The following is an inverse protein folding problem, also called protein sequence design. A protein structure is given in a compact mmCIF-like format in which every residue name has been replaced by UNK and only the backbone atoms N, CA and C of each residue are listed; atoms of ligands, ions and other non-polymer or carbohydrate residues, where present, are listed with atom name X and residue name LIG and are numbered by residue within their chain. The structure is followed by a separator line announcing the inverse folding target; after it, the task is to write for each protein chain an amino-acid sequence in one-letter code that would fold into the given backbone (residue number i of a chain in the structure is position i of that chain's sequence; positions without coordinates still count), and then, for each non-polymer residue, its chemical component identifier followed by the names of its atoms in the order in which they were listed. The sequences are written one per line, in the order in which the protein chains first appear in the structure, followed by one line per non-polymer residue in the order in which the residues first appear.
data_IF_337058300435
#
_entry.id   IF_337058300435
#
_cell.length_a   1.000
_cell.length_b   1.000
_cell.length_c   1.000
_cell.angle_alpha   90.00
_cell.angle_beta   90.00
_cell.angle_gamma   90.00
#
_symmetry.space_group_name_H-M   'P 1'
#
loop_
_entity.id
_entity.type
_entity.pdbx_description
1 polymer ?
#
# COMPACT_ATOMS: atom_id res chain seq x y z
N UNK A 1 13.06 31.00 1.73
CA UNK A 1 12.22 29.82 1.50
C UNK A 1 13.30 29.03 2.22
N UNK A 2 12.35 27.76 2.68
CA UNK A 2 12.78 26.16 3.32
C UNK A 2 13.24 25.69 2.61
N UNK A 3 14.57 25.01 2.73
CA UNK A 3 14.85 24.01 1.79
C UNK A 3 14.01 22.64 1.69
N UNK A 4 13.70 22.09 1.05
CA UNK A 4 12.92 20.73 1.07
C UNK A 4 13.86 19.67 1.54
N UNK A 5 13.36 18.96 2.63
CA UNK A 5 14.01 17.74 3.36
C UNK A 5 14.34 16.83 2.23
N UNK A 6 15.62 16.28 2.71
CA UNK A 6 16.16 14.93 1.88
C UNK A 6 15.51 13.94 2.30
N UNK A 7 15.38 12.93 1.56
CA UNK A 7 14.20 11.77 1.24
C UNK A 7 15.09 10.92 0.97
N UNK A 8 14.53 9.51 1.97
CA UNK A 8 15.07 8.02 1.39
C UNK A 8 13.73 7.05 1.26
N UNK A 9 13.92 6.64 0.02
CA UNK A 9 12.79 5.79 -0.17
C UNK A 9 13.07 4.31 0.12
N UNK A 10 12.78 3.50 1.34
CA UNK A 10 12.72 1.56 0.93
C UNK A 10 12.28 1.19 0.67
N UNK A 11 11.79 0.00 -0.19
CA UNK A 11 11.11 -0.45 -1.09
C UNK A 11 10.58 0.14 -2.18
N UNK A 12 11.23 0.06 -3.41
CA UNK A 12 10.98 0.54 -4.58
C UNK A 12 9.96 -0.41 -5.52
N UNK A 13 8.97 -0.91 -4.78
CA UNK A 13 7.98 -1.87 -5.62
C UNK A 13 7.18 -0.68 -6.58
N UNK A 14 5.58 -1.21 -6.36
CA UNK A 14 4.84 -0.37 -7.52
C UNK A 14 4.73 1.18 -6.96
N UNK A 15 4.41 0.75 -4.94
CA UNK A 15 3.90 1.99 -4.61
C UNK A 15 4.99 3.28 -3.82
N UNK A 16 6.58 2.44 -3.67
CA UNK A 16 7.75 3.14 -3.47
C UNK A 16 8.45 3.89 -4.27
N UNK A 17 8.19 2.67 -5.62
CA UNK A 17 8.52 3.54 -7.14
C UNK A 17 7.83 4.94 -7.27
N UNK A 18 6.56 4.90 -7.45
CA UNK A 18 5.84 6.09 -7.45
C UNK A 18 5.85 7.27 -7.03
N UNK A 19 6.43 7.30 -5.33
CA UNK A 19 6.40 7.81 -4.57
C UNK A 19 7.83 8.55 -4.99
N UNK A 20 8.99 7.61 -5.47
CA UNK A 20 10.25 8.50 -5.44
C UNK A 20 10.23 9.21 -6.45
N UNK A 21 9.77 9.17 -7.79
CA UNK A 21 9.21 9.82 -9.13
C UNK A 21 8.04 11.26 -8.92
N UNK A 22 7.58 10.69 -7.94
CA UNK A 22 6.62 12.20 -7.93
C UNK A 22 7.61 13.15 -6.91
N UNK A 23 8.55 12.38 -5.56
CA UNK A 23 8.90 13.42 -4.79
C UNK A 23 10.60 13.95 -5.89
N UNK A 24 10.79 13.19 -6.63
CA UNK A 24 11.94 14.39 -7.89
C UNK A 24 11.38 14.76 -8.96
N UNK A 25 10.05 14.37 -9.04
CA UNK A 25 9.30 15.91 -10.21
C UNK A 25 8.76 17.04 -9.54
N UNK A 26 8.59 16.95 -7.40
CA UNK A 26 8.91 18.11 -7.17
C UNK A 26 10.06 18.64 -6.38
N UNK A 27 11.48 17.99 -6.85
CA UNK A 27 12.48 18.84 -6.74
C UNK A 27 13.28 18.47 -4.95
N UNK A 28 12.91 17.42 -4.58
CA UNK A 28 13.13 16.54 -3.62
C UNK A 28 14.79 16.18 -3.79
N UNK A 29 15.84 15.92 -3.32
CA UNK A 29 17.08 14.80 -2.94
C UNK A 29 16.47 13.86 -2.90
N UNK A 30 16.58 12.98 -3.37
CA UNK A 30 15.66 11.94 -2.75
C UNK A 30 16.96 10.14 -3.40
N UNK A 31 17.07 9.49 -2.10
CA UNK A 31 18.14 8.36 -2.13
C UNK A 31 16.80 7.18 -2.07
N UNK A 32 17.48 5.91 -3.03
CA UNK A 32 16.35 4.48 -2.89
C UNK A 32 17.12 3.40 -2.44
N UNK A 33 16.48 2.73 -1.78
CA UNK A 33 17.16 1.36 -1.56
C UNK A 33 15.65 0.27 -2.30
N UNK A 34 15.93 -0.63 -2.71
CA UNK A 34 15.38 -2.00 -2.60
C UNK A 34 16.14 -3.50 -2.88
N UNK A 35 15.69 -4.03 -2.53
CA UNK A 35 16.27 -5.81 -2.54
C UNK A 35 16.53 -5.97 -3.50
N UNK A 36 16.03 -5.70 -4.52
CA UNK A 36 16.35 -6.29 -5.67
C UNK A 36 16.60 -4.67 -6.62
N UNK A 37 17.97 -4.43 -7.34
CA UNK A 37 18.31 -3.16 -7.72
C UNK A 37 17.59 -2.06 -8.55
N UNK A 38 17.63 -3.43 -9.14
CA UNK A 38 16.76 -2.91 -11.05
C UNK A 38 15.31 -2.47 -10.76
N UNK A 39 15.02 -2.04 -10.07
CA UNK A 39 13.38 -1.69 -9.59
C UNK A 39 13.71 -0.24 -9.63
N UNK A 40 14.69 0.38 -9.65
CA UNK A 40 14.69 1.71 -9.19
C UNK A 40 16.23 2.05 -10.36
N UNK A 41 16.46 1.22 -11.13
CA UNK A 41 16.85 2.11 -12.21
C UNK A 41 16.94 2.83 -13.07
N UNK A 42 16.09 3.14 -13.51
CA UNK A 42 15.10 3.90 -14.33
C UNK A 42 14.51 5.23 -13.90
N UNK A 43 14.69 5.72 -12.55
CA UNK A 43 14.64 7.04 -11.84
C UNK A 43 15.98 7.15 -11.43
N UNK A 44 17.25 6.72 -11.52
CA UNK A 44 18.51 7.22 -11.60
C UNK A 44 18.82 8.52 -12.90
N UNK A 45 18.00 7.94 -14.19
CA UNK A 45 18.11 9.27 -15.30
C UNK A 45 17.13 10.37 -14.87
N UNK A 46 16.18 10.30 -13.55
CA UNK A 46 15.23 11.25 -12.84
C UNK A 46 15.92 11.70 -12.10
N UNK A 47 17.33 11.50 -11.29
CA UNK A 47 17.72 12.08 -10.07
C UNK A 47 17.93 11.38 -8.95
N UNK A 48 17.11 9.83 -8.92
CA UNK A 48 17.38 9.28 -7.78
C UNK A 48 18.78 8.42 -7.77
N UNK A 49 19.28 8.71 -6.13
CA UNK A 49 20.22 8.12 -5.92
C UNK A 49 20.38 6.94 -5.08
N UNK A 50 20.20 5.86 -6.49
CA UNK A 50 20.22 4.12 -6.01
C UNK A 50 21.58 4.02 -5.02
N UNK A 51 20.93 3.25 -3.90
CA UNK A 51 21.97 2.63 -3.30
C UNK A 51 22.06 1.26 -2.92
N UNK A 52 23.35 0.65 -2.82
CA UNK A 52 23.60 -0.92 -3.07
C UNK A 52 22.49 -1.07 -1.12
N UNK A 53 22.84 -0.65 -0.54
CA UNK A 53 21.88 -0.85 1.09
C UNK A 53 21.14 -0.11 1.83
N UNK A 54 20.41 -0.50 2.33
CA UNK A 54 19.77 0.55 3.05
C UNK A 54 20.24 1.48 4.25
N UNK A 55 21.19 1.00 4.22
CA UNK A 55 22.48 2.17 5.41
C UNK A 55 22.36 3.64 4.62
N UNK A 56 23.21 3.09 3.48
CA UNK A 56 23.68 4.17 2.63
C UNK A 56 22.21 5.12 1.83
N UNK A 57 21.34 4.24 1.88
CA UNK A 57 20.34 5.44 1.61
C UNK A 57 20.03 6.21 2.37
N UNK A 58 19.55 5.89 3.56
CA UNK A 58 19.13 6.42 4.99
C UNK A 58 20.40 8.02 5.36
N UNK A 59 21.80 7.61 4.93
CA UNK A 59 22.96 8.07 6.03
C UNK A 59 22.65 9.80 5.97
N UNK A 60 21.90 10.32 5.02
CA UNK A 60 22.00 11.88 5.21
C UNK A 60 20.20 11.83 5.02
N UNK A 61 19.54 11.02 5.60
CA UNK A 61 18.23 11.49 4.97
C UNK A 61 17.59 12.20 6.12
N UNK A 62 16.45 13.21 6.03
CA UNK A 62 15.71 14.17 7.07
C UNK A 62 14.73 13.03 7.38
N UNK A 63 13.92 12.48 6.50
CA UNK A 63 12.90 11.91 6.23
C UNK A 63 12.62 10.19 5.28
N UNK A 64 12.29 9.22 5.83
CA UNK A 64 12.49 8.22 5.90
C UNK A 64 11.34 7.08 5.52
N UNK A 65 10.94 6.89 3.87
CA UNK A 65 9.78 6.33 3.57
C UNK A 65 10.17 4.72 3.84
N UNK A 66 9.57 3.82 4.47
CA UNK A 66 9.60 2.30 4.53
C UNK A 66 8.19 2.09 3.64
N UNK A 67 8.18 1.57 2.44
CA UNK A 67 7.05 1.23 1.86
C UNK A 67 7.51 -0.34 1.33
N UNK A 68 7.45 -1.07 2.53
CA UNK A 68 8.30 -2.58 2.40
C UNK A 68 6.56 -3.49 2.47
N UNK A 69 7.03 -4.73 2.04
CA UNK A 69 6.16 -5.45 2.00
C UNK A 69 5.20 -6.32 3.14
N UNK A 70 5.71 -6.47 3.83
CA UNK A 70 5.51 -6.74 5.09
C UNK A 70 5.90 -6.30 6.46
N UNK A 71 5.65 -6.64 7.48
CA UNK A 71 6.11 -6.47 9.22
C UNK A 71 7.60 -7.48 9.36
N UNK A 72 7.67 -8.22 9.25
CA UNK A 72 8.97 -9.06 9.20
C UNK A 72 10.09 -8.11 8.26
N UNK A 73 9.69 -7.54 6.94
CA UNK A 73 11.21 -7.02 6.24
C UNK A 73 10.88 -5.29 6.67
N UNK A 74 10.05 -5.26 7.40
CA UNK A 74 10.07 -3.67 8.21
C UNK A 74 10.82 -4.04 9.53
N UNK A 75 10.60 -4.61 10.13
CA UNK A 75 11.54 -4.87 11.53
C UNK A 75 13.01 -5.07 10.65
N UNK A 76 13.33 -6.47 10.21
CA UNK A 76 14.69 -6.49 9.44
C UNK A 76 15.61 -5.37 9.35
N UNK A 77 14.79 -4.54 8.31
CA UNK A 77 15.41 -2.86 7.81
C UNK A 77 15.16 -2.20 8.62
N UNK A 78 14.50 -2.11 9.62
CA UNK A 78 14.93 -1.02 10.82
C UNK A 78 15.63 -1.38 11.46
N UNK A 79 15.82 -2.36 11.95
CA UNK A 79 16.74 -2.93 12.82
C UNK A 79 18.25 -2.53 12.11
N UNK A 80 18.28 -2.56 10.66
CA UNK A 80 19.85 -2.31 10.18
C UNK A 80 19.94 -0.73 9.78
N UNK A 81 19.17 -0.31 9.79
CA UNK A 81 19.25 1.11 9.25
C UNK A 81 19.21 2.08 10.56
N UNK A 82 18.42 2.42 11.40
CA UNK A 82 18.23 2.88 12.34
C UNK A 82 19.53 3.67 13.09
N UNK A 83 20.75 2.62 13.42
CA UNK A 83 21.79 2.89 14.06
C UNK A 83 22.90 3.94 12.82
N UNK A 84 22.80 4.04 11.14
CA UNK A 84 22.97 4.47 10.28
C UNK A 84 22.07 6.06 10.04
N UNK A 85 21.18 5.89 10.76
CA UNK A 85 19.87 7.22 10.32
C UNK A 85 20.54 8.60 11.35
N UNK A 86 19.96 9.56 10.95
CA UNK A 86 20.29 11.30 11.62
C UNK A 86 19.44 10.77 12.52
N UNK A 87 20.26 11.42 13.84
CA UNK A 87 19.57 11.34 14.94
C UNK A 87 17.74 12.29 15.66
N UNK A 88 17.30 13.01 14.64
CA UNK A 88 16.40 13.71 14.21
C UNK A 88 15.23 13.45 13.07
N UNK A 89 16.33 12.40 12.45
CA UNK A 89 15.50 11.99 11.14
C UNK A 89 14.12 11.76 11.60
N UNK A 90 12.87 11.62 10.92
CA UNK A 90 11.36 10.97 10.73
C UNK A 90 11.55 9.78 9.54
N UNK A 91 11.21 8.71 10.38
CA UNK A 91 10.92 7.27 9.75
C UNK A 91 9.38 7.44 9.64
N UNK A 92 8.60 7.26 8.35
CA UNK A 92 7.64 7.23 7.76
C UNK A 92 7.23 5.68 7.35
N UNK A 93 6.64 4.96 8.30
CA UNK A 93 6.06 3.73 7.70
C UNK A 93 4.66 3.60 6.82
N UNK A 94 4.64 3.50 5.59
CA UNK A 94 3.57 3.36 4.85
C UNK A 94 3.38 2.38 4.40
N UNK A 95 3.97 0.93 4.53
CA UNK A 95 3.28 -0.51 4.37
C UNK A 95 2.53 -0.62 5.08
N UNK A 96 1.52 -1.52 4.72
CA UNK A 96 0.29 -2.08 5.64
C UNK A 96 0.98 -3.57 6.41
N UNK A 97 1.67 -3.52 7.65
CA UNK A 97 2.32 -4.46 8.28
C UNK A 97 1.70 -5.13 9.44
N UNK A 98 0.38 -4.34 9.81
CA UNK A 98 -0.38 -5.22 11.10
C UNK A 98 0.39 -4.17 12.32
N UNK A 99 -0.76 -4.74 13.59
CA UNK A 99 -0.38 -3.89 14.90
C UNK A 99 0.45 -4.61 15.54
N UNK A 100 0.93 -6.00 15.46
CA UNK A 100 1.82 -6.36 16.23
C UNK A 100 3.30 -6.23 16.00
N UNK A 101 3.55 -5.65 14.86
CA UNK A 101 4.76 -5.56 13.87
C UNK A 101 5.04 -4.11 13.94
N UNK A 102 3.85 -3.20 13.75
CA UNK A 102 3.86 -1.25 14.51
C UNK A 102 4.22 -1.28 15.64
N UNK A 103 3.72 -1.73 16.56
CA UNK A 103 3.92 -1.76 17.88
C UNK A 103 5.98 -2.33 18.28
N UNK A 104 5.89 -3.11 17.55
CA UNK A 104 7.37 -3.72 17.73
C UNK A 104 8.31 -2.89 16.68
N UNK A 105 8.18 -1.96 15.67
CA UNK A 105 8.78 -0.98 15.06
C UNK A 105 8.99 0.10 16.37
N UNK A 106 7.70 0.43 16.53
CA UNK A 106 7.64 2.04 17.34
C UNK A 106 8.99 0.98 18.80
N UNK A 107 8.44 0.65 19.04
CA UNK A 107 9.28 -0.07 20.34
C UNK A 107 11.07 0.21 19.55
N UNK A 108 11.14 -0.91 18.99
CA UNK A 108 12.60 -1.11 18.01
C UNK A 108 13.21 0.29 17.79
N UNK A 109 12.70 0.81 17.42
CA UNK A 109 12.96 2.23 16.83
C UNK A 109 13.75 3.31 17.69
N UNK A 110 12.34 3.52 19.30
CA UNK A 110 12.90 3.79 20.65
C UNK A 110 14.01 3.20 21.08
N UNK A 111 14.43 2.21 20.83
CA UNK A 111 15.31 1.37 21.62
C UNK A 111 16.95 1.77 21.17
N UNK A 112 17.12 1.94 19.60
CA UNK A 112 18.16 2.04 19.00
C UNK A 112 18.54 3.43 18.65
N UNK A 113 17.34 3.90 18.14
CA UNK A 113 17.25 5.66 17.53
C UNK A 113 16.51 6.23 18.75
N UNK A 114 16.34 6.78 19.83
CA UNK A 114 15.20 7.31 20.84
C UNK A 114 14.90 8.78 20.24
N UNK A 115 16.37 9.70 19.40
CA UNK A 115 15.69 10.92 18.99
C UNK A 115 15.04 10.95 18.14
N UNK A 116 14.62 9.84 17.07
CA UNK A 116 14.29 9.57 15.85
C UNK A 116 12.07 9.86 15.84
N UNK A 117 11.98 10.53 15.04
CA UNK A 117 10.03 10.24 15.43
C UNK A 117 9.80 8.84 14.61
N UNK A 118 9.06 8.53 15.23
CA UNK A 118 8.22 7.39 14.58
C UNK A 118 7.01 7.60 14.00
N UNK A 119 6.55 7.85 12.16
CA UNK A 119 5.43 8.22 11.81
C UNK A 119 4.22 7.22 11.29
N UNK A 120 3.74 6.51 11.92
CA UNK A 120 2.59 5.45 10.84
C UNK A 120 1.81 6.05 10.00
N UNK A 121 1.98 5.66 8.92
CA UNK A 121 1.48 6.55 7.47
C UNK A 121 1.22 5.52 6.39
N UNK A 122 0.66 4.47 6.39
CA UNK A 122 -0.11 3.67 5.65
C UNK A 122 -0.91 4.59 4.54
N UNK A 123 -1.18 4.01 3.03
CA UNK A 123 -1.92 4.90 2.02
C UNK A 123 -3.17 4.16 1.51
N UNK A 124 -3.91 4.85 1.49
CA UNK A 124 -5.31 4.90 0.71
C UNK A 124 -5.07 5.24 -0.85
N UNK A 125 -5.68 4.21 -1.76
CA UNK A 125 -5.00 4.13 -3.36
C UNK A 125 -4.13 2.85 -3.40
N UNK A 126 -4.49 2.89 -5.16
CA UNK A 126 -3.70 1.67 -5.63
C UNK A 126 -2.41 2.40 -6.48
N UNK A 127 -1.49 1.22 -7.10
CA UNK A 127 -0.50 1.84 -8.01
C UNK A 127 -1.29 2.77 -8.82
N UNK A 128 -1.71 3.40 -9.80
CA UNK A 128 -2.17 4.26 -10.49
C UNK A 128 -2.58 5.88 -10.09
N UNK A 129 -3.25 5.49 -9.03
CA UNK A 129 -3.61 6.78 -7.90
C UNK A 129 -2.41 6.98 -7.47
N UNK A 130 -1.09 6.48 -6.97
CA UNK A 130 -0.02 6.86 -6.49
C UNK A 130 0.94 7.37 -7.47
N UNK A 131 1.19 7.32 -9.12
CA UNK A 131 1.81 7.56 -10.21
C UNK A 131 1.07 9.18 -10.31
N UNK A 132 -0.14 9.06 -9.68
CA UNK A 132 -0.91 10.81 -9.71
C UNK A 132 -0.40 11.40 -8.75
N UNK A 133 -0.31 10.86 -7.56
CA UNK A 133 -0.07 11.76 -6.49
C UNK A 133 -1.69 12.00 -5.82
N UNK A 134 -2.78 11.05 -6.37
CA UNK A 134 -3.53 11.03 -5.60
C UNK A 134 -4.02 9.94 -4.59
N UNK A 135 -2.97 9.32 -4.30
CA UNK A 135 -3.40 8.68 -2.91
C UNK A 135 -3.88 9.64 -1.23
N UNK A 136 -4.81 8.72 -0.59
CA UNK A 136 -4.74 9.52 0.85
C UNK A 136 -3.51 9.11 1.91
N UNK A 137 -2.65 9.94 2.09
CA UNK A 137 -2.01 9.38 3.22
C UNK A 137 -2.95 9.42 4.68
N UNK A 138 -2.89 8.35 5.50
CA UNK A 138 -3.35 8.02 6.91
C UNK A 138 -2.48 8.01 7.69
N UNK A 139 -2.08 9.32 8.46
CA UNK A 139 -0.80 9.50 9.12
C UNK A 139 -1.50 9.37 10.85
N UNK A 140 -0.34 8.71 11.40
CA UNK A 140 -0.81 8.62 13.23
C UNK A 140 0.54 9.03 13.55
N UNK A 141 0.81 9.12 14.88
CA UNK A 141 1.91 9.42 15.85
C UNK A 141 2.23 10.86 15.95
N UNK A 142 3.48 11.35 16.33
CA UNK A 142 3.56 12.82 16.74
C UNK A 142 3.40 14.12 15.90
N UNK A 143 2.41 14.74 15.33
CA UNK A 143 2.35 15.71 14.19
C UNK A 143 3.81 16.50 14.14
N UNK A 144 4.22 16.93 15.58
CA UNK A 144 4.94 18.06 15.56
C UNK A 144 6.29 17.57 15.36
N UNK A 145 6.67 16.87 15.75
CA UNK A 145 7.76 16.19 15.38
C UNK A 145 8.25 15.74 14.11
N UNK A 146 7.22 15.32 13.87
CA UNK A 146 6.78 15.18 12.04
C UNK A 146 7.02 16.01 11.38
N UNK A 147 6.71 17.30 11.55
CA UNK A 147 6.25 18.14 10.33
C UNK A 147 7.00 18.12 9.47
N UNK A 148 8.53 18.14 9.66
CA UNK A 148 9.03 18.24 7.96
C UNK A 148 8.99 16.49 7.35
N UNK A 149 7.81 16.05 7.52
CA UNK A 149 7.05 14.54 6.60
C UNK A 149 5.91 15.86 6.19
N UNK A 150 5.28 16.40 6.30
CA UNK A 150 4.04 17.24 5.31
C UNK A 150 4.32 17.74 4.38
N UNK A 151 5.38 18.27 3.74
CA UNK A 151 5.91 18.19 2.59
C UNK A 151 6.33 17.35 1.21
N UNK A 152 7.08 16.10 2.31
CA UNK A 152 7.08 14.80 1.43
C UNK A 152 5.51 14.01 1.12
N UNK A 153 4.34 14.34 2.21
CA UNK A 153 3.36 13.79 1.87
C UNK A 153 2.60 14.58 0.79
N UNK A 154 2.77 15.89 1.12
CA UNK A 154 2.12 16.87 -0.05
C UNK A 154 2.19 16.22 -1.25
N UNK A 155 3.63 16.10 -1.80
CA UNK A 155 4.05 15.49 -3.21
C UNK A 155 3.54 14.47 -3.47
N UNK A 156 3.27 13.31 -2.57
CA UNK A 156 2.90 12.01 -3.21
C UNK A 156 1.10 11.76 -2.91
N UNK A 157 0.44 12.78 -2.42
CA UNK A 157 -0.93 12.74 -2.42
C UNK A 157 -1.59 13.08 -2.41
N UNK A 158 -3.03 13.31 -2.46
CA UNK A 158 -4.01 14.59 -2.55
C UNK A 158 -4.22 14.98 -1.07
N UNK A 159 -3.32 14.72 -0.10
CA UNK A 159 -3.59 15.09 1.32
C UNK A 159 -3.56 14.12 2.35
N UNK A 160 -3.07 14.71 3.83
CA UNK A 160 -2.73 13.54 4.61
C UNK A 160 -4.14 13.72 5.97
N UNK A 161 -4.43 12.59 6.01
CA UNK A 161 -5.81 12.96 7.63
C UNK A 161 -4.87 12.06 8.42
N UNK A 162 -4.88 12.65 9.53
CA UNK A 162 -4.42 12.60 10.97
C UNK A 162 -5.31 11.52 11.81
N UNK A 163 -4.65 10.28 12.49
CA UNK A 163 -5.30 9.27 13.38
C UNK A 163 -4.93 9.54 14.73
N UNK A 164 -4.33 10.46 15.45
CA UNK A 164 -3.95 10.69 16.38
C UNK A 164 -2.87 9.56 16.73
N UNK A 165 -2.46 8.59 17.58
CA UNK A 165 -1.37 8.07 18.16
C UNK A 165 -0.80 7.33 16.95
N UNK A 166 0.68 6.99 17.00
CA UNK A 166 1.18 5.77 16.60
C UNK A 166 0.86 4.96 16.25
N UNK A 167 0.23 4.39 15.27
CA UNK A 167 -0.28 2.84 14.91
C UNK A 167 -2.43 2.87 14.69
N UNK A 168 -2.65 4.22 14.73
CA UNK A 168 -4.10 4.13 14.95
C UNK A 168 -4.52 4.35 13.24
N UNK A 169 -3.56 4.76 12.62
CA UNK A 169 -3.47 5.02 10.95
C UNK A 169 -3.36 3.28 10.57
N UNK A 170 -2.81 2.34 10.96
CA UNK A 170 -2.83 1.10 10.67
C UNK A 170 -4.58 0.67 10.59
N UNK A 171 -4.68 0.52 12.20
CA UNK A 171 -6.09 0.06 12.25
C UNK A 171 -7.24 0.84 11.15
N UNK A 172 -6.85 2.17 11.08
CA UNK A 172 -7.89 2.61 9.77
C UNK A 172 -7.40 2.18 8.60
N UNK A 173 -6.17 1.64 7.90
CA UNK A 173 -5.92 0.96 7.13
C UNK A 173 -6.37 -0.44 7.22
N UNK A 174 -6.43 -0.82 7.45
CA UNK A 174 -7.11 -2.78 7.84
C UNK A 174 -8.80 -2.62 8.08
N UNK A 175 -9.49 -1.31 8.21
CA UNK A 175 -11.05 -0.92 8.15
C UNK A 175 -11.19 -0.96 6.87
N UNK A 176 -10.43 0.65 5.93
CA UNK A 176 -10.20 0.31 4.29
C UNK A 176 -9.73 -0.48 3.63
N UNK A 177 -8.83 -2.15 4.01
CA UNK A 177 -8.91 -2.97 2.98
C UNK A 177 -10.09 -3.78 3.49
N UNK A 178 -10.43 -4.03 4.25
CA UNK A 178 -11.58 -5.42 4.59
C UNK A 178 -12.38 -4.61 3.92
N UNK A 179 -12.86 -2.98 3.57
CA UNK A 179 -13.94 -2.52 2.47
C UNK A 179 -13.77 -3.12 1.19
N UNK A 180 -12.76 -2.93 1.16
CA UNK A 180 -12.04 -2.68 -0.56
C UNK A 180 -12.32 -4.17 -0.94
N UNK A 181 -11.67 -5.33 -0.03
CA UNK A 181 -11.87 -6.67 -0.15
C UNK A 181 -13.12 -7.32 -0.26
N UNK A 182 -14.10 -6.94 0.65
CA UNK A 182 -15.65 -7.62 0.36
C UNK A 182 -16.29 -6.49 -0.63
N UNK A 183 -15.54 -5.46 -1.31
CA UNK A 183 -16.26 -4.66 -2.33
C UNK A 183 -15.36 -5.59 -3.93
N UNK A 184 -14.60 -5.78 -3.91
CA UNK A 184 -14.10 -6.60 -4.81
C UNK A 184 -14.57 -7.49 -5.14
N UNK A 185 -15.19 -8.82 -4.06
CA UNK A 185 -15.59 -10.33 -4.04
C UNK A 185 -17.47 -9.25 -4.79
N UNK A 186 -17.43 -8.77 -4.26
CA UNK A 186 -19.02 -8.52 -4.89
C UNK A 186 -18.62 -8.21 -6.50
N UNK A 187 -18.33 -7.68 -6.97
CA UNK A 187 -17.92 -6.71 -8.35
C UNK A 187 -17.68 -8.35 -8.81
N UNK A 188 -16.75 -8.59 -8.42
CA UNK A 188 -16.65 -10.88 -9.48
C UNK A 188 -17.91 -11.25 -9.38
N UNK A 189 -18.42 -11.52 -8.48
CA UNK A 189 -19.87 -12.68 -8.33
C UNK A 189 -20.67 -11.67 -9.08
N UNK A 190 -20.81 -10.67 -9.10
CA UNK A 190 -21.77 -9.71 -9.72
C UNK A 190 -21.63 -9.80 -11.77
N UNK A 191 -20.25 -9.84 -11.47
CA UNK A 191 -19.84 -9.73 -13.44
C UNK A 191 -20.30 -11.16 -13.44
N UNK A 192 -19.71 -12.48 -12.61
CA UNK A 192 -20.03 -13.78 -13.24
C UNK A 192 -21.59 -13.73 -13.34
N UNK A 193 -22.42 -13.54 -12.40
CA UNK A 193 -23.80 -13.72 -12.46
C UNK A 193 -24.25 -13.18 -13.91
N UNK A 194 -23.69 -11.76 -14.06
CA UNK A 194 -24.05 -10.70 -15.41
C UNK A 194 -24.04 -12.02 -16.68
N UNK A 195 -22.27 -12.47 -17.01
CA UNK A 195 -21.91 -13.18 -17.27
C UNK A 195 -23.23 -14.21 -18.10
N UNK A 196 -23.69 -14.95 -16.40
CA UNK A 196 -24.30 -16.24 -17.11
C UNK A 196 -25.30 -15.99 -17.40
N UNK A 197 -25.84 -14.35 -17.14
CA UNK A 197 -27.90 -13.77 -17.54
C UNK A 197 -27.54 -13.34 -18.95
N UNK A 198 -26.10 -13.28 -19.79
CA UNK A 198 -26.04 -12.82 -20.89
C UNK A 198 -25.87 -11.32 -20.82
N UNK A 199 -25.64 -11.00 -19.67
CA UNK A 199 -24.75 -9.26 -19.32
C UNK A 199 -23.65 -9.47 -19.96
N UNK A 200 -22.90 -8.29 -20.46
CA UNK A 200 -21.52 -7.78 -20.88
C UNK A 200 -21.27 -6.96 -19.15
N UNK A 201 -19.72 -7.16 -19.02
CA UNK A 201 -19.10 -5.76 -17.22
C UNK A 201 -19.42 -4.26 -18.16
N UNK A 202 -19.65 -4.33 -19.09
CA UNK A 202 -20.01 -2.76 -19.67
C UNK A 202 -21.71 -2.39 -19.53
N UNK A 203 -22.35 -3.90 -19.79
CA UNK A 203 -23.70 -3.15 -19.21
C UNK A 203 -23.96 -3.54 -18.05
N UNK A 204 -22.98 -3.81 -17.02
CA UNK A 204 -23.39 -4.04 -15.34
C UNK A 204 -22.97 -2.67 -15.17
N UNK A 205 -22.21 -2.06 -15.48
CA UNK A 205 -21.23 -0.65 -15.21
C UNK A 205 -22.37 0.19 -15.62
N UNK A 206 -23.17 0.06 -17.00
CA UNK A 206 -24.38 1.38 -17.48
C UNK A 206 -25.65 1.27 -16.57
N UNK A 207 -26.07 -0.03 -15.82
CA UNK A 207 -27.34 0.12 -14.87
C UNK A 207 -26.59 0.74 -13.73
N UNK A 208 -25.44 1.21 -13.15
CA UNK A 208 -24.93 1.19 -12.28
C UNK A 208 -24.62 3.02 -12.41
N UNK A 209 -24.31 3.26 -13.37
CA UNK A 209 -23.50 4.95 -13.78
C UNK A 209 -24.43 5.55 -13.31
N UNK A 210 -24.03 6.57 -12.49
CA UNK A 210 -25.14 7.68 -11.85
C UNK A 210 -26.26 7.47 -10.66
N UNK A 211 -25.75 5.93 -10.30
CA UNK A 211 -26.47 5.61 -9.12
C UNK A 211 -25.55 5.28 -7.76
N UNK A 212 -26.21 5.04 -6.73
CA UNK A 212 -25.55 4.90 -5.50
C UNK A 212 -24.76 4.25 -5.34
N UNK A 213 -24.77 2.87 -5.69
CA UNK A 213 -23.43 1.75 -6.23
C UNK A 213 -22.07 1.65 -7.37
N UNK A 214 -22.77 3.01 -7.78
CA UNK A 214 -21.52 3.61 -8.57
C UNK A 214 -20.15 4.09 -8.41
N UNK A 215 -19.51 3.35 -7.61
CA UNK A 215 -17.94 3.58 -6.80
C UNK A 215 -17.32 3.84 -8.11
N UNK A 216 -15.95 4.82 -8.13
CA UNK A 216 -15.12 5.11 -9.17
C UNK A 216 -14.50 3.20 -9.15
N UNK A 217 -14.15 2.90 -8.00
CA UNK A 217 -13.19 1.22 -7.92
C UNK A 217 -13.95 0.18 -8.73
N UNK A 218 -15.58 0.27 -8.87
CA UNK A 218 -16.16 -0.47 -9.73
C UNK A 218 -15.51 -0.57 -11.03
N UNK A 219 -15.83 0.90 -11.57
CA UNK A 219 -15.51 0.94 -12.90
C UNK A 219 -14.18 0.38 -13.57
N UNK A 220 -13.09 0.59 -12.36
CA UNK A 220 -11.87 0.36 -13.02
C UNK A 220 -12.13 -1.23 -12.82
N UNK A 221 -12.60 -2.19 -11.40
CA UNK A 221 -12.52 -3.62 -11.98
C UNK A 221 -13.34 -4.51 -12.70
N UNK A 222 -14.38 -3.73 -12.88
CA UNK A 222 -14.81 -3.52 -14.70
C UNK A 222 -14.39 -3.90 -15.52
N UNK A 223 -13.56 -2.90 -15.70
CA UNK A 223 -12.50 -2.65 -17.18
C UNK A 223 -11.59 -3.76 -16.79
N UNK A 224 -11.16 -3.68 -15.96
CA UNK A 224 -10.18 -4.79 -15.89
C UNK A 224 -10.93 -6.38 -16.20
N UNK A 225 -12.06 -6.15 -15.60
CA UNK A 225 -12.51 -7.99 -16.19
C UNK A 225 -13.41 -7.68 -17.64
N UNK A 226 -13.49 -6.77 -18.30
CA UNK A 226 -13.98 -6.58 -19.74
C UNK A 226 -12.76 -6.83 -20.43
N UNK A 227 -11.79 -6.08 -20.03
CA UNK A 227 -10.46 -6.61 -20.98
C UNK A 227 -9.68 -7.86 -20.91
N UNK A 228 -10.27 -8.85 -19.81
CA UNK A 228 -9.51 -9.68 -19.30
C UNK A 228 -7.89 -8.97 -18.82
N UNK A 229 -7.29 -8.08 -18.52
CA UNK A 229 -6.36 -7.79 -18.04
C UNK A 229 -5.93 -7.58 -16.51
N UNK A 230 -5.48 -8.35 -15.77
CA UNK A 230 -5.39 -8.66 -14.78
C UNK A 230 -3.52 -7.93 -14.30
N UNK A 231 -2.90 -7.13 -15.05
CA UNK A 231 -1.97 -6.64 -14.46
C UNK A 231 -2.34 -5.78 -12.52
N UNK A 232 -1.16 -6.06 -11.68
CA UNK A 232 -1.64 -5.56 -10.72
C UNK A 232 -1.04 -4.15 -10.65
N UNK A 233 -2.54 -3.83 -9.84
CA UNK A 233 -2.61 -2.48 -9.15
C UNK A 233 -2.79 -2.86 -7.73
N UNK A 234 -3.22 -4.13 -7.26
CA UNK A 234 -2.65 -4.42 -6.54
C UNK A 234 -2.27 -5.94 -5.95
N UNK A 235 -1.73 -6.59 -5.55
CA UNK A 235 -1.40 -7.91 -5.81
C UNK A 235 -2.09 -8.69 -4.95
N UNK A 236 -3.15 -10.08 -5.50
CA UNK A 236 -3.96 -10.93 -4.64
C UNK A 236 -3.71 -11.39 -3.56
N UNK A 237 -2.29 -11.81 -3.19
CA UNK A 237 -1.62 -11.63 -2.48
C UNK A 237 -1.24 -10.97 -1.12
N UNK A 238 -1.43 -9.81 -1.27
CA UNK A 238 -0.95 -8.89 -0.76
C UNK A 238 -2.48 -8.45 -0.22
N UNK A 239 -3.72 -8.33 -0.38
CA UNK A 239 -4.86 -8.21 -0.44
C UNK A 239 -5.14 -9.48 0.77
N UNK A 240 -4.68 -10.77 0.58
CA UNK A 240 -5.15 -11.36 1.41
C UNK A 240 -4.44 -11.71 2.57
N UNK A 241 -3.01 -11.16 2.14
CA UNK A 241 -2.46 -10.82 3.64
C UNK A 241 -3.04 -9.95 4.59
N UNK A 242 -3.78 -8.59 3.90
CA UNK A 242 -4.32 -7.71 4.40
C UNK A 242 -6.01 -8.09 5.06
N UNK A 243 -6.66 -9.26 4.34
CA UNK A 243 -7.65 -9.42 5.09
C UNK A 243 -7.36 -10.17 5.86
N UNK A 244 -6.26 -11.22 6.73
CA UNK A 244 -5.81 -11.93 7.64
C UNK A 244 -5.42 -10.92 8.46
N UNK A 245 -5.15 -9.64 8.46
CA UNK A 245 -4.32 -8.81 9.62
C UNK A 245 -5.66 -8.37 10.24
N UNK A 246 -6.55 -7.72 9.42
CA UNK A 246 -7.97 -7.66 9.58
C UNK A 246 -8.88 -8.48 10.40
N UNK A 247 -9.13 -9.13 9.67
CA UNK A 247 -9.63 -10.57 10.73
C UNK A 247 -8.81 -11.18 12.57
N UNK A 248 -7.60 -10.98 12.39
CA UNK A 248 -6.82 -11.38 13.39
C UNK A 248 -7.11 -10.22 14.34
N UNK A 249 -7.27 -9.02 14.28
CA UNK A 249 -8.59 -7.97 15.05
C UNK A 249 -9.50 -8.00 15.50
N UNK A 250 -10.52 -8.60 14.29
CA UNK A 250 -11.86 -8.46 14.19
C UNK A 250 -12.28 -9.48 16.08
N UNK A 251 -13.33 -9.44 16.38
CA UNK A 251 -14.20 -10.07 17.79
C UNK A 251 -14.78 -10.88 16.86
N UNK A 252 -14.21 -12.10 17.68
CA UNK A 252 -15.07 -13.76 16.45
C UNK A 252 -16.72 -13.29 15.96
N UNK A 253 -16.23 -13.88 14.62
CA UNK A 253 -17.80 -13.91 14.24
C UNK A 253 -18.63 -12.68 13.71
N UNK A 254 -17.78 -11.31 14.03
CA UNK A 254 -18.27 -10.30 13.52
C UNK A 254 -18.18 -10.13 11.97
N UNK A 255 -16.71 -10.61 11.14
CA UNK A 255 -16.89 -10.56 9.96
C UNK A 255 -17.07 -11.58 8.98
N UNK A 256 -17.74 -12.42 9.68
CA UNK A 256 -17.99 -13.76 8.80
C UNK A 256 -17.78 -13.82 7.11
N UNK A 257 -18.27 -12.61 6.23
CA UNK A 257 -18.19 -12.23 4.80
C UNK A 257 -16.84 -12.24 4.70
N UNK A 258 -15.80 -11.60 5.26
CA UNK A 258 -14.31 -11.41 4.63
C UNK A 258 -13.91 -12.99 5.32
N UNK A 259 -14.07 -13.23 6.39
CA UNK A 259 -13.76 -14.52 6.93
C UNK A 259 -13.63 -15.98 5.29
N UNK A 260 -15.19 -16.31 4.45
CA UNK A 260 -14.88 -16.62 3.78
C UNK A 260 -14.86 -16.13 2.59
N UNK A 261 -14.57 -14.79 2.22
CA UNK A 261 -13.54 -13.85 1.06
C UNK A 261 -11.89 -14.74 1.24
N UNK A 262 -11.33 -14.64 2.48
CA UNK A 262 -10.13 -14.61 2.82
C UNK A 262 -9.40 -16.36 2.27
N UNK A 263 -10.37 -17.53 2.56
CA UNK A 263 -10.28 -18.55 2.57
C UNK A 263 -10.89 -18.88 0.29
N UNK A 264 -11.38 -17.96 0.18
CA UNK A 264 -11.58 -18.40 -1.20
C UNK A 264 -10.96 -17.38 -2.00
N UNK A 265 -9.79 -16.65 -1.77
CA UNK A 265 -8.57 -15.63 -2.08
C UNK A 265 -7.07 -16.67 -1.83
N UNK A 266 -7.43 -17.43 -0.75
CA UNK A 266 -6.26 -18.31 -0.40
C UNK A 266 -6.24 -19.52 -1.69
N UNK A 267 -7.83 -20.07 -1.97
CA UNK A 267 -7.72 -20.90 -2.71
C UNK A 267 -7.26 -20.37 -4.20
N UNK A 268 -7.87 -19.41 -4.31
CA UNK A 268 -7.06 -18.57 -6.24
C UNK A 268 -5.77 -18.56 -5.77
N UNK A 269 -5.08 -17.90 -4.92
CA UNK A 269 -3.65 -17.97 -4.95
C UNK A 269 -2.99 -19.27 -5.08
N UNK A 270 -3.28 -20.42 -4.66
CA UNK A 270 -2.98 -21.45 -4.46
C UNK A 270 -3.08 -22.29 -5.87
N UNK A 271 -3.82 -21.88 -6.85
CA UNK A 271 -4.25 -21.67 -8.51
C UNK A 271 -3.29 -21.51 -8.99
N UNK A 272 -1.82 -19.97 -8.67
CA UNK A 272 -1.96 -19.12 -9.28
C UNK A 272 -2.03 -18.08 -9.63
N UNK A 273 -3.20 -17.38 -8.90
CA UNK A 273 -3.42 -16.00 -9.15
C UNK A 273 -2.57 -14.95 -8.31
N UNK A 274 -2.33 -15.30 -7.61
CA UNK A 274 -1.35 -14.58 -6.12
C UNK A 274 -0.72 -13.37 -6.38
N UNK A 275 0.13 -13.47 -7.52
CA UNK A 275 0.92 -12.47 -8.54
C UNK A 275 0.37 -11.14 -9.38
N UNK A 276 -1.20 -11.46 -9.30
CA UNK A 276 -2.28 -10.99 -10.65
C UNK A 276 -3.07 -10.08 -9.59
N UNK A 277 -3.15 -8.95 -10.08
CA UNK A 277 -4.33 -8.26 -9.90
C UNK A 277 -5.11 -8.69 -8.69
N UNK A 278 -5.96 -8.30 -8.03
CA UNK A 278 -7.20 -8.96 -7.12
C UNK A 278 -7.84 -9.18 -7.87
N UNK A 279 -8.64 -8.00 -8.28
CA UNK A 279 -9.73 -8.38 -9.98
C UNK A 279 -9.42 -9.78 -10.66
N UNK A 280 -8.29 -10.32 -10.40
CA UNK A 280 -8.32 -12.39 -11.03
C UNK A 280 -8.64 -13.10 -10.38
N UNK A 281 -9.48 -12.81 -8.99
CA UNK A 281 -10.69 -13.87 -8.69
C UNK A 281 -11.69 -14.15 -9.28
N UNK A 282 -12.28 -12.96 -10.30
CA UNK A 282 -12.78 -12.93 -11.23
C UNK A 282 -12.79 -14.20 -11.93
N UNK A 283 -11.56 -14.76 -12.74
CA UNK A 283 -11.15 -15.75 -13.90
C UNK A 283 -11.20 -17.18 -12.62
N UNK A 284 -10.68 -16.97 -11.47
CA UNK A 284 -10.65 -18.21 -11.01
C UNK A 284 -12.35 -18.63 -10.12
N UNK A 285 -13.48 -17.68 -10.54
CA UNK A 285 -14.35 -18.00 -10.03
C UNK A 285 -15.02 -18.34 -11.54
N UNK A 286 -14.97 -18.55 -12.26
CA UNK A 286 -15.11 -19.06 -13.80
C UNK A 286 -15.39 -20.20 -13.71
N UNK A 287 -16.30 -21.27 -14.04
CA UNK A 287 -16.82 -22.57 -14.27
C UNK A 287 -15.10 -23.50 -14.72
N UNK A 288 -14.24 -22.68 -15.96
CA UNK A 288 -13.73 -23.58 -16.74
C UNK A 288 -12.31 -23.63 -15.85
N UNK A 289 -12.22 -22.75 -15.29
CA UNK A 289 -10.98 -22.88 -14.11
C UNK A 289 -11.07 -23.75 -12.92
N UNK A 290 -12.16 -23.87 -12.65
CA UNK A 290 -12.24 -25.53 -11.74
C UNK A 290 -12.48 -27.22 -12.34
N UNK A 291 -12.17 -27.30 -13.93
CA UNK A 291 -12.22 -28.40 -14.66
C UNK A 291 -10.51 -28.46 -15.08
#
# INVERSE_FOLDING_TARGET
MSTLPKVAVLGLGAMGHAFASNLLKNGFTVAGWNRSPARGEDLQAHGLSLHATPQQAVADAEVIISMLADGEATLEVLAQIAPACQPQAIYCQMGTIGLPETRQAIALLRELQPAMTYIDAPVSGTKAPAEKAQILVLASGDREKGAAAEPVFAAISRGTQWFGEAGNSQKMKLVLNARLISMMQGIAESAQLAKTLGFTPDQLWSALEGGPLAAPYVKVKLDAIASEQFTPQMQLAHALKDARLALSLAEPHTMPGLETIAELWQQAADAGYAGEDLSAVYQWLSPSSKA
#
